data_IF_626190409254
#
_entry.id   IF_626190409254
#
_cell.length_a   1.000
_cell.length_b   1.000
_cell.length_c   1.000
_cell.angle_alpha   90.00
_cell.angle_beta   90.00
_cell.angle_gamma   90.00
#
_symmetry.space_group_name_H-M   'P 1'
#
loop_
_entity.id
_entity.type
_entity.pdbx_description
1 polymer ?
#
# COMPACT_ATOMS: atom_id res chain seq x y z
N UNK A 1 -4.33 -33.27 -5.72
CA UNK A 1 -3.43 -32.61 -5.95
C UNK A 1 -3.41 -31.15 -6.09
N UNK A 2 -4.68 -30.28 -6.23
CA UNK A 2 -4.74 -28.91 -6.11
C UNK A 2 -4.77 -28.80 -4.89
N UNK A 3 -4.79 -29.60 -3.48
CA UNK A 3 -4.10 -28.95 -2.07
C UNK A 3 -2.86 -28.38 -2.19
N UNK A 4 -2.16 -29.80 -2.91
CA UNK A 4 -0.37 -29.59 -2.94
C UNK A 4 0.10 -28.06 -3.89
N UNK A 5 -0.42 -27.67 -4.68
CA UNK A 5 -0.57 -26.46 -5.69
C UNK A 5 -0.88 -25.32 -4.57
N UNK A 6 -1.84 -25.25 -4.04
CA UNK A 6 -2.08 -24.26 -3.38
C UNK A 6 -1.14 -24.13 -2.02
N UNK A 7 -0.59 -24.87 -1.51
CA UNK A 7 -0.10 -24.80 -0.25
C UNK A 7 1.44 -24.74 -0.84
N UNK A 8 2.19 -24.96 -1.86
CA UNK A 8 3.40 -24.38 -2.09
C UNK A 8 3.74 -22.96 -3.08
N UNK A 9 2.31 -22.39 -3.76
CA UNK A 9 1.61 -21.69 -4.40
C UNK A 9 1.59 -20.45 -3.03
N UNK A 10 1.07 -20.82 -2.07
CA UNK A 10 1.25 -19.75 -0.73
C UNK A 10 2.60 -19.84 -0.24
N UNK A 11 3.40 -21.01 0.13
CA UNK A 11 4.33 -20.75 0.65
C UNK A 11 5.35 -19.68 -0.38
N UNK A 12 5.19 -19.99 -1.34
CA UNK A 12 6.33 -18.95 -2.68
C UNK A 12 5.93 -17.45 -2.51
N UNK A 13 4.61 -17.39 -2.44
CA UNK A 13 4.17 -16.53 -2.10
C UNK A 13 4.38 -15.31 -1.20
N UNK A 14 4.39 -15.55 0.00
CA UNK A 14 5.19 -15.28 1.39
C UNK A 14 6.62 -15.45 1.47
N UNK A 15 7.30 -16.07 0.27
CA UNK A 15 8.78 -16.22 0.92
C UNK A 15 9.25 -14.40 0.32
N UNK A 16 10.26 -14.37 1.27
CA UNK A 16 10.90 -12.99 1.18
C UNK A 16 12.10 -12.84 -0.04
N UNK A 17 12.67 -14.04 -0.36
CA UNK A 17 13.56 -14.31 -1.83
C UNK A 17 13.02 -14.12 -3.08
N UNK A 18 11.59 -14.33 -2.99
CA UNK A 18 10.58 -14.81 -4.51
C UNK A 18 10.39 -12.89 -4.71
N UNK A 19 10.73 -12.27 -5.44
CA UNK A 19 10.20 -10.73 -5.47
C UNK A 19 9.11 -11.04 -6.72
N UNK A 20 8.02 -10.02 -6.98
CA UNK A 20 6.99 -10.05 -7.98
C UNK A 20 7.76 -10.03 -9.71
N UNK A 21 8.77 -9.39 -9.78
CA UNK A 21 9.83 -9.23 -10.79
C UNK A 21 10.08 -10.83 -11.10
N UNK A 22 11.00 -11.73 -10.00
CA UNK A 22 11.40 -12.90 -10.17
C UNK A 22 9.95 -13.90 -11.05
N UNK A 23 9.13 -13.62 -9.96
CA UNK A 23 7.76 -14.57 -10.26
C UNK A 23 7.04 -14.33 -11.93
N UNK A 24 6.99 -13.01 -12.20
CA UNK A 24 6.34 -12.60 -13.52
C UNK A 24 7.47 -13.29 -14.75
N UNK A 25 9.01 -13.31 -14.43
CA UNK A 25 9.86 -13.48 -15.57
C UNK A 25 10.03 -15.51 -15.51
N UNK A 26 9.27 -15.80 -14.53
CA UNK A 26 9.69 -17.75 -14.25
C UNK A 26 8.44 -17.73 -15.24
N UNK A 27 7.43 -17.32 -14.63
CA UNK A 27 6.21 -17.65 -15.39
C UNK A 27 6.11 -17.45 -16.78
N UNK A 28 6.74 -16.38 -17.51
CA UNK A 28 6.76 -16.29 -18.86
C UNK A 28 7.76 -17.00 -19.46
N UNK A 29 9.11 -17.43 -19.10
CA UNK A 29 9.80 -18.68 -19.44
C UNK A 29 8.86 -19.76 -19.80
N UNK A 30 7.83 -20.84 -18.18
CA UNK A 30 7.31 -21.43 -18.70
C UNK A 30 6.27 -21.53 -19.61
N UNK A 31 5.72 -20.52 -19.79
CA UNK A 31 4.60 -19.87 -20.63
C UNK A 31 5.22 -20.34 -22.39
N UNK A 32 6.34 -19.57 -22.37
CA UNK A 32 7.47 -20.02 -23.53
C UNK A 32 8.04 -21.38 -23.76
N UNK A 33 8.30 -22.19 -23.03
CA UNK A 33 8.60 -23.54 -22.82
C UNK A 33 7.37 -24.23 -23.41
N UNK A 34 6.29 -23.70 -22.86
CA UNK A 34 4.90 -24.43 -23.21
C UNK A 34 4.60 -24.34 -24.79
N UNK A 35 4.95 -22.97 -24.60
CA UNK A 35 4.66 -22.23 -26.49
C UNK A 35 5.42 -23.24 -27.59
N UNK A 36 6.80 -23.37 -27.01
CA UNK A 36 7.27 -24.39 -27.73
C UNK A 36 7.35 -25.74 -27.90
N UNK A 37 6.67 -26.29 -26.72
CA UNK A 37 6.54 -27.53 -26.90
C UNK A 37 5.64 -28.17 -27.65
N UNK A 38 4.24 -27.23 -27.35
CA UNK A 38 2.92 -27.05 -28.18
C UNK A 38 2.82 -27.30 -29.57
N UNK A 39 3.92 -25.83 -29.84
CA UNK A 39 4.36 -25.94 -31.52
C UNK A 39 4.78 -26.98 -32.33
N UNK A 40 6.02 -27.76 -30.84
CA UNK A 40 6.28 -28.81 -31.72
C UNK A 40 5.61 -30.19 -31.74
N UNK A 41 4.26 -30.13 -31.12
CA UNK A 41 3.42 -31.14 -30.84
C UNK A 41 3.97 -32.09 -30.13
N UNK A 42 5.01 -31.48 -29.39
CA UNK A 42 5.35 -32.65 -28.27
C UNK A 42 4.35 -32.28 -27.21
N UNK A 43 4.49 -34.06 -26.37
CA UNK A 43 3.93 -34.15 -25.23
C UNK A 43 4.42 -32.70 -24.02
N UNK A 44 3.03 -32.52 -23.15
CA UNK A 44 3.69 -31.45 -22.51
C UNK A 44 4.20 -31.76 -21.23
N UNK A 45 5.07 -32.02 -20.32
CA UNK A 45 5.41 -32.60 -19.66
C UNK A 45 4.36 -32.25 -18.00
N UNK A 46 3.68 -33.12 -17.44
CA UNK A 46 2.83 -33.06 -16.56
C UNK A 46 3.44 -32.37 -15.59
N UNK A 47 4.99 -32.28 -15.30
CA UNK A 47 5.83 -31.51 -13.96
C UNK A 47 5.62 -29.86 -14.66
N UNK A 48 6.08 -29.10 -15.67
CA UNK A 48 5.78 -28.35 -16.68
C UNK A 48 4.51 -27.30 -16.10
N UNK A 49 3.10 -28.24 -16.86
CA UNK A 49 2.15 -28.20 -16.57
C UNK A 49 1.70 -27.43 -15.00
N UNK A 50 1.87 -28.66 -14.00
CA UNK A 50 2.22 -27.49 -12.92
C UNK A 50 2.87 -26.90 -12.07
N UNK A 51 4.30 -26.77 -12.80
CA UNK A 51 4.93 -25.62 -12.19
C UNK A 51 4.50 -24.23 -12.52
N UNK A 52 3.74 -24.22 -13.74
CA UNK A 52 3.01 -22.72 -14.38
C UNK A 52 1.95 -22.82 -13.49
N UNK A 53 1.40 -23.71 -13.23
CA UNK A 53 0.32 -23.29 -12.14
C UNK A 53 0.24 -22.71 -10.78
N UNK A 54 1.16 -23.48 -10.14
CA UNK A 54 1.56 -22.89 -8.77
C UNK A 54 2.46 -21.57 -9.48
N UNK A 55 3.09 -21.11 -10.37
CA UNK A 55 3.78 -19.55 -10.16
C UNK A 55 2.53 -18.69 -10.67
N UNK A 56 1.92 -19.20 -11.71
CA UNK A 56 0.63 -18.32 -11.85
C UNK A 56 -0.54 -18.02 -10.50
N UNK A 57 -0.45 -19.39 -9.87
CA UNK A 57 -0.97 -18.71 -8.15
C UNK A 57 -0.57 -18.18 -7.13
N UNK A 58 0.59 -18.60 -7.40
CA UNK A 58 1.35 -17.52 -6.22
C UNK A 58 1.37 -16.22 -7.00
N UNK A 59 1.62 -16.05 -7.84
CA UNK A 59 1.85 -14.47 -8.38
C UNK A 59 -0.05 -13.67 -8.45
N UNK A 60 -1.44 -14.49 -8.10
CA UNK A 60 -2.13 -14.03 -8.27
C UNK A 60 -2.61 -13.97 -6.44
N UNK A 61 -1.91 -14.93 -5.94
CA UNK A 61 -2.03 -14.54 -4.27
C UNK A 61 -1.16 -13.28 -4.05
N UNK A 62 0.16 -12.91 -4.51
CA UNK A 62 0.92 -11.77 -4.24
C UNK A 62 0.38 -10.37 -4.77
N UNK A 63 -0.72 -10.68 -5.90
CA UNK A 63 -1.13 -9.61 -6.52
C UNK A 63 -2.54 -9.44 -5.81
N UNK A 64 -3.05 -9.92 -5.39
CA UNK A 64 -4.63 -9.64 -4.37
C UNK A 64 -4.03 -9.53 -3.11
N UNK A 65 -3.01 -10.18 -2.58
CA UNK A 65 -2.09 -9.34 -1.24
C UNK A 65 -2.00 -7.65 -1.87
N UNK A 66 -1.11 -7.36 -3.04
CA UNK A 66 -0.75 -5.79 -3.13
C UNK A 66 -2.53 -5.30 -3.58
N UNK A 67 -3.88 -6.19 -3.89
CA UNK A 67 -4.81 -5.63 -4.12
C UNK A 67 -5.81 -5.76 -3.40
N UNK A 68 -5.23 -5.29 -2.02
CA UNK A 68 -6.44 -4.68 -1.33
C UNK A 68 -7.09 -3.58 -1.72
N UNK A 69 -9.03 -3.81 -2.14
CA UNK A 69 -9.27 -2.60 -2.45
C UNK A 69 -8.77 -1.46 -1.67
N UNK A 70 -8.87 -0.32 -2.24
CA UNK A 70 -8.21 0.88 -1.59
C UNK A 70 -9.24 1.20 -0.36
N UNK A 71 -10.48 0.59 -0.59
CA UNK A 71 -11.60 0.75 0.75
C UNK A 71 -10.87 -0.51 1.77
N UNK A 72 -10.49 -1.42 1.60
CA UNK A 72 -10.13 -2.35 2.82
C UNK A 72 -8.75 -1.79 4.23
N UNK A 73 -8.07 -0.97 3.12
CA UNK A 73 -6.95 0.15 3.96
C UNK A 73 -7.56 0.71 4.68
N UNK A 74 -8.71 1.55 4.07
CA UNK A 74 -9.28 2.43 5.02
C UNK A 74 -10.05 1.50 6.51
N UNK A 75 -10.70 0.61 5.49
CA UNK A 75 -11.39 -0.31 7.07
C UNK A 75 -10.43 -0.65 7.94
N UNK A 76 -9.28 -1.24 7.37
CA UNK A 76 -8.65 -1.82 8.51
C UNK A 76 -7.19 -0.93 9.26
N UNK A 77 -7.71 0.04 8.95
CA UNK A 77 -6.87 1.21 9.88
C UNK A 77 -7.93 1.89 10.73
N UNK A 78 -9.13 2.07 10.36
CA UNK A 78 -9.94 2.57 11.23
C UNK A 78 -10.42 1.59 12.55
N UNK A 79 -10.01 0.54 13.39
CA UNK A 79 -9.58 -0.09 13.96
C UNK A 79 -8.67 -0.41 14.72
N UNK A 80 -7.65 0.77 15.23
CA UNK A 80 -7.00 0.11 16.92
C UNK A 80 -7.33 1.93 17.48
N UNK A 81 -8.74 2.10 18.01
CA UNK A 81 -9.26 2.87 18.86
C UNK A 81 -9.53 2.20 20.19
N UNK A 82 -8.49 1.87 20.69
CA UNK A 82 -8.68 2.74 22.15
C UNK A 82 -8.26 4.13 22.05
N UNK A 83 -8.90 5.22 21.70
CA UNK A 83 -8.83 6.44 22.47
C UNK A 83 -8.22 7.07 21.94
N UNK A 84 -7.83 6.75 20.70
CA UNK A 84 -6.46 7.73 19.70
C UNK A 84 -6.90 8.48 18.98
N UNK A 85 -6.29 9.73 18.72
CA UNK A 85 -6.24 10.74 17.39
C UNK A 85 -5.55 10.21 16.64
N UNK A 86 -6.25 9.84 15.44
CA UNK A 86 -5.36 9.65 13.77
C UNK A 86 -5.19 11.31 13.41
N UNK A 87 -3.79 11.06 13.15
CA UNK A 87 -2.97 12.00 12.31
C UNK A 87 -3.69 12.42 10.70
N UNK A 88 -3.78 11.44 10.32
CA UNK A 88 -3.84 10.97 8.77
C UNK A 88 -5.66 11.27 8.51
N UNK A 89 -6.46 10.89 9.08
CA UNK A 89 -7.53 11.35 9.20
C UNK A 89 -7.82 12.90 9.55
N UNK A 90 -7.56 13.26 10.69
CA UNK A 90 -7.61 14.69 11.07
C UNK A 90 -7.07 15.49 9.20
N UNK A 91 -5.87 15.21 8.91
CA UNK A 91 -4.94 15.75 7.77
C UNK A 91 -6.18 15.80 6.83
N UNK A 92 -6.78 14.89 6.62
CA UNK A 92 -7.93 14.86 5.73
C UNK A 92 -9.18 15.57 5.74
N UNK A 93 -9.29 15.51 6.76
CA UNK A 93 -10.84 16.09 6.70
C UNK A 93 -10.16 17.86 7.48
N UNK A 94 -9.12 18.06 7.32
CA UNK A 94 -9.03 19.97 7.40
C UNK A 94 -8.62 20.20 5.98
N UNK A 95 -8.20 18.84 5.33
CA UNK A 95 -7.85 19.23 3.39
C UNK A 95 -9.23 19.82 2.87
N UNK A 96 -9.93 18.71 2.90
CA UNK A 96 -11.62 18.23 2.74
C UNK A 96 -12.43 20.15 3.21
N UNK A 97 -12.12 20.43 3.86
CA UNK A 97 -13.00 21.62 4.50
C UNK A 97 -12.09 22.90 4.23
N UNK A 98 -10.67 22.93 3.19
CA UNK A 98 -10.62 23.88 2.50
C UNK A 98 -8.89 24.27 3.22
N UNK A 99 -8.50 23.47 3.82
CA UNK A 99 -7.29 23.62 4.51
C UNK A 99 -6.24 23.51 4.05
N UNK A 100 -4.92 25.08 3.26
CA UNK A 100 -4.55 24.92 2.47
C UNK A 100 -3.19 25.71 3.30
N UNK A 101 -2.63 24.78 4.46
CA UNK A 101 -1.52 24.81 5.36
C UNK A 101 -0.36 24.34 4.38
N UNK A 102 0.85 24.48 4.68
CA UNK A 102 1.65 23.58 4.29
C UNK A 102 2.84 23.36 4.77
N UNK A 103 3.97 22.05 4.98
CA UNK A 103 4.95 21.96 6.05
C UNK A 103 5.85 22.04 5.19
N UNK A 104 7.18 22.41 5.71
CA UNK A 104 8.55 22.37 5.36
C UNK A 104 9.07 21.93 6.27
N UNK A 105 10.48 21.21 5.94
CA UNK A 105 11.15 20.79 6.80
C UNK A 105 12.46 21.63 6.59
N UNK A 106 12.54 22.27 7.52
CA UNK A 106 13.66 22.91 8.07
C UNK A 106 14.66 22.70 9.03
N UNK A 107 16.23 22.80 8.68
CA UNK A 107 16.93 22.53 9.58
C UNK A 107 16.76 20.97 10.56
N UNK A 108 15.94 20.84 9.87
CA UNK A 108 16.02 18.72 10.73
C UNK A 108 14.47 18.84 11.32
N UNK A 109 13.82 20.36 11.80
CA UNK A 109 12.40 20.56 12.01
C UNK A 109 11.38 20.63 11.24
N UNK A 110 10.27 20.06 11.47
CA UNK A 110 9.40 20.40 9.90
C UNK A 110 8.30 21.52 11.04
N UNK A 111 8.09 22.31 10.03
CA UNK A 111 7.58 23.82 10.41
C UNK A 111 5.96 23.73 10.00
N UNK A 112 4.96 24.16 10.19
CA UNK A 112 3.90 24.24 9.49
C UNK A 112 4.13 25.66 9.32
N UNK A 113 3.69 26.36 8.16
CA UNK A 113 3.02 27.72 7.34
C UNK A 113 2.29 27.48 6.99
N UNK A 114 1.06 28.80 7.38
CA UNK A 114 0.07 28.96 6.52
C UNK A 114 0.09 30.11 5.64
N UNK A 115 0.80 29.97 4.42
CA UNK A 115 1.24 30.84 3.19
C UNK A 115 -0.19 31.27 2.52
N UNK A 116 -0.96 30.28 2.69
CA UNK A 116 -2.75 30.29 1.99
C UNK A 116 -3.03 30.64 2.99
N UNK A 117 -4.33 31.72 2.86
CA UNK A 117 -5.50 31.59 3.97
C UNK A 117 -6.50 30.45 3.61
N UNK A 118 -6.40 30.02 4.92
CA UNK A 118 -7.02 29.00 5.37
C UNK A 118 -8.92 28.99 4.74
N UNK A 119 -9.55 28.47 4.44
CA UNK A 119 -10.77 28.96 5.48
C UNK A 119 -11.88 29.08 6.44
N UNK A 120 -12.26 29.67 6.93
CA UNK A 120 -12.74 30.36 8.35
C UNK A 120 -12.87 28.72 9.24
N UNK A 121 -14.26 27.69 8.39
CA UNK A 121 -14.25 26.55 9.27
C UNK A 121 -13.14 25.44 9.14
N UNK A 122 -12.11 25.27 8.74
CA UNK A 122 -10.78 24.80 8.23
C UNK A 122 -9.73 25.31 9.78
N UNK A 123 -9.82 26.99 9.74
CA UNK A 123 -8.69 27.45 10.91
C UNK A 123 -9.65 27.24 12.42
N UNK A 124 -10.69 26.94 12.26
CA UNK A 124 -11.59 26.66 13.21
C UNK A 124 -10.82 25.92 14.17
N UNK A 125 -11.20 24.63 13.45
CA UNK A 125 -10.89 22.91 13.67
C UNK A 125 -9.50 23.00 13.94
N UNK A 126 -8.23 23.59 13.23
CA UNK A 126 -6.98 23.39 13.08
C UNK A 126 -6.65 23.99 14.50
N UNK A 127 -6.81 25.28 15.12
CA UNK A 127 -6.98 25.53 16.14
C UNK A 127 -7.26 24.92 17.41
N UNK A 128 -8.45 24.63 17.47
CA UNK A 128 -9.28 23.69 18.53
C UNK A 128 -8.48 22.65 18.66
N UNK A 129 -8.15 21.85 17.35
CA UNK A 129 -7.24 20.60 17.58
C UNK A 129 -6.01 20.66 18.01
N UNK A 130 -5.05 21.87 17.47
CA UNK A 130 -4.07 22.07 17.98
C UNK A 130 -3.33 22.26 19.15
N UNK A 131 -4.73 23.15 20.00
CA UNK A 131 -4.43 23.02 21.25
C UNK A 131 -4.64 22.13 22.08
N UNK A 132 -5.44 21.18 21.82
CA UNK A 132 -5.70 19.76 22.84
C UNK A 132 -4.76 18.71 22.48
N UNK A 133 -3.54 18.78 21.77
CA UNK A 133 -2.93 17.79 21.07
C UNK A 133 -1.16 17.85 21.39
N UNK A 134 -0.79 17.41 22.61
CA UNK A 134 0.64 17.28 22.87
C UNK A 134 1.80 17.34 21.91
N UNK A 135 2.86 17.77 22.07
CA UNK A 135 3.83 18.16 21.12
C UNK A 135 4.19 16.89 20.17
N UNK A 136 4.51 15.80 20.66
CA UNK A 136 4.60 14.92 19.93
C UNK A 136 3.55 14.92 18.64
N UNK A 137 2.41 14.50 18.81
CA UNK A 137 1.12 14.45 18.49
C UNK A 137 0.97 15.96 17.10
N UNK A 138 1.35 16.81 17.22
CA UNK A 138 1.38 17.72 16.51
C UNK A 138 2.75 17.90 15.74
N UNK A 139 3.48 16.97 15.93
CA UNK A 139 4.79 16.48 15.04
C UNK A 139 4.09 15.93 14.19
N UNK A 140 3.67 14.89 14.58
CA UNK A 140 3.09 13.41 13.80
C UNK A 140 1.94 14.20 12.68
N UNK A 141 0.92 15.34 12.83
CA UNK A 141 0.29 16.20 11.97
C UNK A 141 0.97 16.93 11.36
N UNK A 142 2.14 17.59 11.32
CA UNK A 142 3.30 18.11 10.83
C UNK A 142 3.79 17.35 9.57
N UNK A 143 4.08 15.69 9.99
CA UNK A 143 4.64 14.88 9.25
C UNK A 143 3.80 14.46 8.16
N UNK A 144 2.35 14.42 8.27
CA UNK A 144 1.80 13.92 7.64
C UNK A 144 1.28 15.22 6.41
N UNK A 145 1.28 16.16 6.78
CA UNK A 145 1.13 17.70 6.10
C UNK A 145 2.39 17.60 5.39
N UNK A 146 3.63 16.82 5.65
CA UNK A 146 4.44 17.16 4.54
C UNK A 146 4.90 16.12 3.13
N UNK A 147 4.04 14.95 3.83
CA UNK A 147 3.78 13.83 3.34
C UNK A 147 2.79 14.06 2.19
N UNK A 148 1.82 14.65 2.68
CA UNK A 148 0.72 14.73 1.22
C UNK A 148 0.29 16.28 0.80
N UNK A 149 1.68 17.21 0.81
CA UNK A 149 2.04 18.42 0.06
C UNK A 149 2.57 18.43 -1.15
N UNK A 150 3.41 17.03 -1.29
CA UNK A 150 4.57 16.64 -2.54
C UNK A 150 4.30 16.69 -3.51
N UNK A 151 2.88 16.08 -3.91
CA UNK A 151 2.03 16.38 -5.16
C UNK A 151 1.67 17.90 -5.49
#
# INVERSE_FOLDING_TARGET
>A
MTVEVDRIAQRIANSRHTDGYKLWRTQKDLDTELYQLASARQPIPLELARMRAIISKARAIRNSAAYRPIEEIHANRACVLIGGFDPYDFVNHYRALGGRREATKLGGAVIVRAWNEDTPEAASLWNETMARLNIRRRREVATCLLERGRL
#
